data_IF_665705411268
#
_entry.id   IF_665705411268
#
_cell.length_a   1.000
_cell.length_b   1.000
_cell.length_c   1.000
_cell.angle_alpha   90.00
_cell.angle_beta   90.00
_cell.angle_gamma   90.00
#
_symmetry.space_group_name_H-M   'P 1'
#
loop_
_entity.id
_entity.type
_entity.pdbx_description
1 polymer ?
#
# COMPACT_ATOMS: atom_id res chain seq x y z
N UNK A 1 -25.25 68.41 5.46
CA UNK A 1 -26.65 68.59 5.44
C UNK A 1 -27.04 68.56 3.60
N UNK A 2 -28.01 67.91 2.71
CA UNK A 2 -29.12 67.09 3.51
C UNK A 2 -29.61 66.28 2.10
N UNK A 3 -30.23 65.05 2.43
CA UNK A 3 -29.92 63.68 2.65
C UNK A 3 -29.95 62.39 1.59
N UNK A 4 -30.24 61.33 2.37
CA UNK A 4 -30.16 60.29 1.44
C UNK A 4 -31.65 59.83 0.57
N UNK A 5 -31.75 59.14 -0.38
CA UNK A 5 -32.95 58.41 -0.93
C UNK A 5 -32.13 57.50 -1.96
N UNK A 6 -32.67 56.23 -1.69
CA UNK A 6 -31.70 55.28 -2.13
C UNK A 6 -32.97 54.70 -3.46
N UNK A 7 -32.30 54.91 -5.05
CA UNK A 7 -33.19 54.59 -5.76
C UNK A 7 -33.35 53.72 -6.16
N UNK A 8 -35.09 52.63 -6.13
CA UNK A 8 -35.45 51.53 -6.52
C UNK A 8 -34.86 51.29 -8.18
N UNK A 9 -34.76 50.03 -7.99
CA UNK A 9 -34.97 49.19 -9.41
C UNK A 9 -34.35 49.17 -10.91
N UNK A 10 -33.71 48.30 -11.61
CA UNK A 10 -33.21 48.48 -12.54
C UNK A 10 -34.06 47.99 -13.77
N UNK A 11 -34.96 48.91 -14.26
CA UNK A 11 -35.91 48.19 -15.05
C UNK A 11 -35.46 49.07 -16.54
N UNK A 12 -34.77 48.32 -17.37
CA UNK A 12 -34.39 48.74 -19.21
C UNK A 12 -35.97 49.31 -19.61
N UNK A 13 -36.24 50.56 -20.22
CA UNK A 13 -36.99 51.10 -21.32
C UNK A 13 -37.34 49.43 -22.33
N UNK A 14 -38.46 48.99 -22.60
CA UNK A 14 -38.09 48.63 -23.51
C UNK A 14 -39.53 47.60 -23.55
N UNK A 15 -39.98 47.10 -22.66
CA UNK A 15 -40.91 45.54 -22.25
C UNK A 15 -41.99 46.21 -21.53
N UNK A 16 -43.37 45.90 -22.21
CA UNK A 16 -44.47 46.14 -22.32
C UNK A 16 -44.91 45.06 -20.98
N UNK A 17 -45.31 45.62 -19.77
CA UNK A 17 -45.99 44.70 -18.65
C UNK A 17 -47.91 44.43 -19.18
N UNK A 18 -47.61 43.37 -19.60
CA UNK A 18 -48.92 42.79 -20.05
C UNK A 18 -49.49 42.31 -18.36
N UNK A 19 -50.28 42.87 -18.12
CA UNK A 19 -51.19 42.48 -16.63
C UNK A 19 -51.91 41.39 -16.87
N UNK A 20 -51.80 40.23 -17.37
CA UNK A 20 -52.23 38.73 -17.85
C UNK A 20 -52.11 37.78 -16.98
N UNK A 21 -52.44 37.94 -15.70
CA UNK A 21 -52.44 37.14 -14.71
C UNK A 21 -53.89 36.59 -14.44
N UNK A 22 -54.59 35.71 -15.38
CA UNK A 22 -55.80 35.15 -15.72
C UNK A 22 -56.28 34.48 -16.33
N UNK A 23 -55.57 33.78 -17.42
CA UNK A 23 -55.94 33.13 -18.43
C UNK A 23 -55.25 31.56 -18.17
N UNK A 24 -54.52 31.05 -17.29
CA UNK A 24 -53.89 29.93 -17.09
C UNK A 24 -55.38 28.84 -16.49
N UNK A 25 -55.49 30.04 -15.34
CA UNK A 25 -57.15 29.42 -14.65
C UNK A 25 -58.09 28.78 -14.96
N UNK A 26 -58.34 29.66 -16.53
CA UNK A 26 -59.63 29.62 -16.83
C UNK A 26 -59.11 28.32 -18.29
N UNK A 27 -58.27 27.81 -18.35
CA UNK A 27 -58.03 27.27 -19.52
C UNK A 27 -58.09 25.30 -19.12
N UNK A 28 -57.96 25.21 -17.96
CA UNK A 28 -57.49 23.82 -17.31
C UNK A 28 -58.19 23.75 -16.32
N UNK A 29 -58.97 24.29 -15.67
CA UNK A 29 -59.73 24.08 -14.01
C UNK A 29 -59.44 23.78 -12.85
N UNK A 30 -59.90 23.82 -12.01
CA UNK A 30 -59.71 23.43 -10.39
C UNK A 30 -59.25 22.25 -10.22
N UNK A 31 -59.13 20.90 -11.21
CA UNK A 31 -58.97 20.33 -11.37
C UNK A 31 -57.42 19.36 -10.91
N UNK A 32 -56.16 20.33 -11.29
CA UNK A 32 -55.13 20.38 -11.83
C UNK A 32 -54.38 20.18 -10.54
N UNK A 33 -55.10 20.17 -9.61
CA UNK A 33 -54.31 19.94 -7.90
C UNK A 33 -54.08 18.53 -7.91
N UNK A 34 -52.89 17.70 -8.43
CA UNK A 34 -52.04 17.24 -7.76
C UNK A 34 -51.28 16.44 -8.70
N UNK A 35 -49.96 16.95 -9.15
CA UNK A 35 -48.29 16.43 -9.31
C UNK A 35 -47.84 15.92 -7.70
N UNK A 36 -47.94 14.77 -7.61
CA UNK A 36 -47.13 14.54 -6.36
C UNK A 36 -46.09 14.85 -6.24
N UNK A 37 -46.14 15.94 -5.49
CA UNK A 37 -44.97 16.42 -4.74
C UNK A 37 -43.63 15.31 -4.01
N UNK A 38 -43.13 14.68 -4.94
CA UNK A 38 -42.23 13.70 -4.42
C UNK A 38 -41.35 13.76 -3.42
N UNK A 39 -42.01 13.43 -1.93
CA UNK A 39 -40.71 13.88 -0.80
C UNK A 39 -39.48 14.09 -0.59
N UNK A 40 -38.83 15.16 -0.26
CA UNK A 40 -37.31 15.59 -0.26
C UNK A 40 -36.38 14.36 0.06
N UNK A 41 -36.74 13.70 0.87
CA UNK A 41 -35.86 11.75 1.27
C UNK A 41 -35.88 11.65 -0.58
N UNK A 42 -36.40 11.33 -1.38
CA UNK A 42 -36.29 10.57 -2.62
C UNK A 42 -35.08 11.46 -3.57
N UNK A 43 -35.40 12.92 -3.42
CA UNK A 43 -33.40 13.20 -4.72
C UNK A 43 -32.54 12.96 -3.47
N UNK A 44 -32.75 13.13 -2.27
CA UNK A 44 -30.95 13.02 -1.10
C UNK A 44 -30.80 11.96 -1.67
N UNK A 45 -31.57 10.52 -1.75
CA UNK A 45 -30.69 9.25 -1.79
C UNK A 45 -30.33 8.95 -3.43
N UNK A 46 -31.14 9.64 -3.73
CA UNK A 46 -30.04 9.58 -5.87
C UNK A 46 -28.92 10.92 -5.62
N UNK A 47 -29.08 12.01 -5.03
CA UNK A 47 -27.73 13.07 -5.03
C UNK A 47 -27.02 12.15 -4.47
N UNK A 48 -26.55 11.61 -3.72
CA UNK A 48 -25.64 10.65 -2.60
C UNK A 48 -24.93 9.35 -3.48
N UNK A 49 -26.15 8.49 -4.27
CA UNK A 49 -25.55 7.67 -4.97
C UNK A 49 -24.68 8.35 -6.41
N UNK A 50 -24.96 9.61 -6.77
CA UNK A 50 -24.44 10.08 -7.78
C UNK A 50 -23.36 11.09 -7.32
N UNK A 51 -23.13 11.11 -6.30
CA UNK A 51 -21.81 12.18 -5.64
C UNK A 51 -21.22 10.91 -4.97
N UNK A 52 -21.76 9.71 -4.75
CA UNK A 52 -20.37 8.35 -4.55
C UNK A 52 -19.94 8.06 -6.05
N UNK A 53 -20.61 7.87 -6.73
CA UNK A 53 -20.29 7.39 -8.33
C UNK A 53 -19.00 8.39 -8.56
N UNK A 54 -19.05 9.78 -8.49
CA UNK A 54 -18.28 10.81 -9.11
C UNK A 54 -17.44 10.62 -8.34
N UNK A 55 -17.54 10.16 -7.32
CA UNK A 55 -16.07 10.62 -6.13
C UNK A 55 -15.21 9.67 -6.07
N UNK A 56 -16.17 8.25 -6.73
CA UNK A 56 -15.34 6.83 -7.17
C UNK A 56 -14.36 6.82 -8.23
N UNK A 57 -15.19 7.94 -9.27
CA UNK A 57 -14.85 8.04 -11.03
C UNK A 57 -13.37 8.97 -10.57
N UNK A 58 -13.42 10.26 -9.53
CA UNK A 58 -12.31 11.10 -9.53
C UNK A 58 -10.95 10.42 -8.91
N UNK A 59 -11.85 9.23 -7.83
CA UNK A 59 -10.70 8.76 -7.56
C UNK A 59 -9.76 7.45 -7.85
N UNK A 60 -10.58 6.71 -9.46
CA UNK A 60 -10.05 6.11 -10.18
C UNK A 60 -8.97 6.88 -11.44
N UNK A 61 -9.70 8.24 -11.77
CA UNK A 61 -8.93 8.99 -12.69
C UNK A 61 -7.34 9.52 -11.96
N UNK A 62 -7.69 9.98 -10.56
CA UNK A 62 -6.21 10.03 -9.48
C UNK A 62 -5.39 9.47 -9.42
N UNK A 63 -6.15 8.03 -9.55
CA UNK A 63 -4.95 6.99 -9.21
C UNK A 63 -4.62 6.76 -10.63
N UNK A 64 -4.85 6.21 -11.98
CA UNK A 64 -4.49 5.91 -12.70
C UNK A 64 -3.86 7.52 -13.41
N UNK A 65 -3.74 8.76 -13.01
CA UNK A 65 -3.32 9.78 -13.44
C UNK A 65 -1.54 9.76 -12.61
N UNK A 66 -1.85 9.25 -11.50
CA UNK A 66 -0.93 9.19 -10.44
C UNK A 66 0.51 8.18 -10.93
N UNK A 67 -0.46 7.14 -11.27
CA UNK A 67 0.57 5.96 -11.99
C UNK A 67 1.07 6.51 -13.47
N UNK A 68 0.42 6.92 -14.30
CA UNK A 68 1.06 7.30 -15.42
C UNK A 68 1.98 8.35 -14.73
N UNK A 69 2.34 9.66 -13.87
CA UNK A 69 3.18 10.26 -13.94
C UNK A 69 3.86 9.71 -12.80
N UNK A 70 4.17 8.51 -12.07
CA UNK A 70 5.61 7.63 -11.77
C UNK A 70 5.81 6.80 -13.03
N UNK A 71 5.53 6.45 -13.34
CA UNK A 71 5.64 6.03 -14.98
C UNK A 71 7.08 7.18 -16.38
N UNK A 72 6.49 8.31 -15.81
CA UNK A 72 7.36 9.15 -16.44
C UNK A 72 8.43 9.63 -15.38
N UNK A 73 8.42 9.43 -14.04
CA UNK A 73 9.50 9.31 -13.16
C UNK A 73 10.71 9.03 -13.53
N UNK A 74 10.51 7.58 -14.00
CA UNK A 74 11.38 6.61 -13.61
C UNK A 74 12.17 6.42 -14.94
N UNK A 75 12.26 7.76 -15.96
CA UNK A 75 13.67 8.32 -16.86
C UNK A 75 13.58 9.15 -17.97
N UNK A 76 14.55 9.72 -18.30
CA UNK A 76 14.43 10.88 -19.48
C UNK A 76 14.47 10.01 -20.31
N UNK A 77 13.78 9.82 -20.90
CA UNK A 77 12.94 8.86 -22.00
C UNK A 77 12.99 7.30 -21.52
N UNK A 78 12.98 6.72 -20.49
CA UNK A 78 11.94 5.71 -19.94
C UNK A 78 12.85 4.34 -20.49
N UNK A 79 14.53 4.14 -20.82
CA UNK A 79 15.17 3.05 -21.45
C UNK A 79 16.46 2.59 -20.63
N UNK A 80 16.49 3.44 -19.38
CA UNK A 80 17.47 3.11 -18.63
C UNK A 80 16.87 2.61 -17.37
N UNK A 81 18.03 2.00 -16.47
CA UNK A 81 17.65 1.60 -14.90
C UNK A 81 17.69 2.96 -13.83
N UNK A 82 17.01 3.04 -13.04
CA UNK A 82 17.50 4.12 -12.15
C UNK A 82 17.96 3.50 -10.20
N UNK A 83 18.76 2.67 -10.20
CA UNK A 83 18.62 2.01 -9.15
C UNK A 83 18.81 2.95 -7.37
N UNK A 84 19.59 3.84 -7.74
CA UNK A 84 19.42 4.73 -6.41
C UNK A 84 18.28 6.01 -6.29
N UNK A 85 17.61 5.99 -7.38
CA UNK A 85 16.31 6.88 -7.30
C UNK A 85 15.34 5.89 -7.02
N UNK A 86 15.19 4.70 -7.34
CA UNK A 86 14.34 3.57 -6.68
C UNK A 86 14.46 3.57 -5.21
N UNK A 87 15.81 3.15 -4.66
CA UNK A 87 16.58 3.33 -3.17
C UNK A 87 15.97 4.20 -2.66
N UNK A 88 16.03 5.47 -3.18
CA UNK A 88 16.00 6.73 -2.25
C UNK A 88 14.02 6.82 -2.39
N UNK A 89 13.40 6.61 -3.30
CA UNK A 89 11.56 5.88 -3.33
C UNK A 89 11.01 4.90 -2.65
N UNK A 90 11.63 4.14 -2.13
CA UNK A 90 11.47 2.47 -0.91
C UNK A 90 11.84 3.70 0.50
N UNK A 91 13.28 3.99 0.40
CA UNK A 91 13.32 4.87 1.56
C UNK A 91 12.90 5.65 2.13
N UNK A 92 12.12 6.92 1.10
CA UNK A 92 11.11 8.23 2.03
C UNK A 92 9.84 6.84 1.72
N UNK A 93 9.17 5.99 1.29
CA UNK A 93 8.16 5.78 1.59
C UNK A 93 7.94 4.89 2.89
N UNK A 94 9.10 4.28 3.11
CA UNK A 94 9.31 2.90 3.82
C UNK A 94 9.11 3.47 5.09
N UNK A 95 9.90 4.55 5.11
CA UNK A 95 10.33 5.58 6.35
C UNK A 95 9.54 6.16 6.98
N UNK A 96 8.29 6.63 6.44
CA UNK A 96 6.82 6.96 6.52
C UNK A 96 5.56 5.94 7.23
N UNK A 97 6.36 4.86 7.34
CA UNK A 97 5.22 3.54 7.43
C UNK A 97 5.04 3.85 9.46
N UNK A 98 4.13 3.77 9.81
CA UNK A 98 3.86 3.95 10.97
C UNK A 98 4.56 2.76 11.83
N UNK A 99 5.62 2.98 12.63
CA UNK A 99 5.92 1.80 13.27
C UNK A 99 7.79 1.45 13.01
N UNK A 100 7.87 2.10 11.80
CA UNK A 100 9.37 2.02 11.20
C UNK A 100 10.43 3.06 11.98
N UNK A 101 11.47 2.47 12.65
CA UNK A 101 12.50 3.29 13.36
C UNK A 101 13.67 3.61 12.44
N UNK A 102 13.79 3.44 11.31
CA UNK A 102 15.16 3.29 10.39
C UNK A 102 15.00 2.49 9.23
N UNK A 103 14.97 3.21 8.02
CA UNK A 103 15.67 2.38 7.15
C UNK A 103 17.06 2.62 6.78
N UNK A 104 17.87 1.95 6.18
CA UNK A 104 19.01 1.44 5.82
C UNK A 104 19.28 1.13 4.52
N UNK A 105 19.74 1.89 3.57
CA UNK A 105 19.31 1.21 1.60
C UNK A 105 20.66 0.94 1.38
N UNK A 106 20.85 0.19 0.95
CA UNK A 106 21.87 -1.02 -0.11
C UNK A 106 22.63 -0.48 -0.73
N UNK A 107 23.95 -0.58 -1.44
CA UNK A 107 24.53 -0.24 -2.32
C UNK A 107 23.91 -1.60 -3.43
N UNK A 108 23.23 -0.71 -4.31
CA UNK A 108 22.82 -0.95 -5.68
C UNK A 108 23.60 -2.34 -6.31
N UNK A 109 22.65 -3.97 -6.51
CA UNK A 109 24.06 -4.82 -7.29
C UNK A 109 23.66 -4.85 -8.35
N UNK A 110 24.38 -5.18 -9.44
CA UNK A 110 23.69 -4.93 -10.58
C UNK A 110 23.68 -6.28 -11.21
N UNK A 111 22.31 -6.82 -11.80
CA UNK A 111 22.05 -8.05 -12.57
C UNK A 111 22.42 -8.41 -13.32
N UNK A 112 21.85 -7.49 -14.60
CA UNK A 112 22.34 -7.71 -15.84
C UNK A 112 23.11 -6.55 -16.65
N UNK A 113 22.80 -6.74 -17.83
CA UNK A 113 23.20 -5.45 -18.78
C UNK A 113 22.29 -4.22 -18.62
N UNK A 114 20.82 -4.49 -17.90
CA UNK A 114 20.14 -3.19 -17.33
C UNK A 114 19.43 -3.61 -16.65
N UNK A 115 20.13 -4.22 -15.63
CA UNK A 115 18.92 -4.37 -14.50
C UNK A 115 19.94 -4.65 -13.34
N UNK A 116 19.38 -4.46 -12.08
CA UNK A 116 19.66 -4.14 -10.46
C UNK A 116 18.74 -4.63 -9.62
N UNK A 117 19.01 -5.08 -8.78
CA UNK A 117 18.67 -4.99 -7.18
C UNK A 117 19.08 -4.40 -6.64
N UNK A 118 18.40 -3.51 -5.41
CA UNK A 118 18.23 -3.11 -4.61
C UNK A 118 17.77 -3.72 -3.39
N UNK A 119 18.68 -3.88 -2.40
CA UNK A 119 18.01 -4.18 -1.18
C UNK A 119 18.58 -3.53 -0.01
N UNK A 120 17.43 -3.15 0.97
CA UNK A 120 17.64 -1.92 2.16
C UNK A 120 17.07 -2.83 3.21
N UNK A 121 17.36 -2.83 4.79
CA UNK A 121 17.25 -2.79 6.12
C UNK A 121 15.97 -1.72 6.83
N UNK A 122 15.11 -2.48 7.14
CA UNK A 122 14.47 -1.87 7.62
C UNK A 122 14.19 -2.13 9.24
N UNK A 123 14.51 -1.32 9.95
CA UNK A 123 14.39 -2.18 11.41
C UNK A 123 13.36 -1.06 11.80
N UNK A 124 12.03 -2.07 12.59
CA UNK A 124 10.62 -1.60 12.89
C UNK A 124 10.87 -1.59 13.87
N UNK A 125 9.17 -1.02 15.04
CA UNK A 125 9.60 -1.40 16.42
C UNK A 125 9.24 -2.60 16.80
N UNK A 126 9.88 -3.00 17.66
CA UNK A 126 9.64 -4.57 18.18
C UNK A 126 8.42 -4.20 19.37
N UNK A 127 7.56 -3.45 19.64
CA UNK A 127 6.88 -3.09 20.79
C UNK A 127 5.41 -3.41 20.13
N UNK A 128 5.67 -3.41 18.55
CA UNK A 128 4.51 -3.87 17.61
C UNK A 128 3.38 -4.77 17.86
N UNK A 129 2.52 -4.63 17.93
CA UNK A 129 1.84 -6.00 18.09
C UNK A 129 1.24 -6.50 17.10
N UNK A 130 0.52 -7.74 16.77
CA UNK A 130 1.00 -8.95 15.98
C UNK A 130 0.36 -8.62 14.45
N UNK A 131 -0.91 -7.78 14.48
CA UNK A 131 -1.86 -6.96 13.32
C UNK A 131 -0.89 -6.12 13.08
N UNK A 132 -0.34 -4.92 13.77
CA UNK A 132 0.68 -3.79 13.57
C UNK A 132 1.93 -4.42 12.42
N UNK A 133 3.02 -5.51 13.00
CA UNK A 133 3.74 -5.87 12.52
C UNK A 133 3.34 -6.19 11.00
N UNK A 134 1.73 -6.50 10.62
CA UNK A 134 1.41 -7.38 9.35
C UNK A 134 1.28 -5.91 8.79
N UNK A 135 0.69 -5.08 9.13
CA UNK A 135 0.36 -3.88 8.17
C UNK A 135 1.56 -3.26 8.32
N UNK A 136 2.33 -3.23 8.87
CA UNK A 136 3.94 -2.98 8.59
C UNK A 136 4.79 -3.40 7.58
N UNK A 137 4.66 -4.83 7.45
CA UNK A 137 5.36 -5.59 6.30
C UNK A 137 4.37 -5.75 5.42
N UNK A 138 3.13 -5.65 5.39
CA UNK A 138 1.77 -5.65 3.91
C UNK A 138 2.72 -3.92 3.47
N UNK A 139 2.50 -2.82 4.35
CA UNK A 139 3.28 -1.39 3.70
C UNK A 139 4.42 -1.42 2.90
N UNK A 140 5.72 -2.28 3.61
CA UNK A 140 7.10 -2.42 3.25
C UNK A 140 6.75 -3.38 1.49
N UNK A 141 5.75 -4.05 1.54
CA UNK A 141 5.74 -5.01 0.18
C UNK A 141 5.07 -3.96 -0.79
N UNK A 142 4.14 -3.24 -0.29
CA UNK A 142 3.48 -2.09 -1.30
C UNK A 142 4.41 -1.14 -1.99
N UNK A 143 5.24 -0.72 -0.79
CA UNK A 143 6.58 0.40 -1.05
C UNK A 143 7.57 -0.10 -2.29
N UNK A 144 7.50 -1.58 -1.70
CA UNK A 144 8.85 -2.48 -2.76
C UNK A 144 8.29 -2.16 -4.10
N UNK A 145 7.12 -2.77 -4.17
CA UNK A 145 6.31 -3.01 -5.43
C UNK A 145 6.61 -1.40 -6.61
N UNK A 146 5.70 -0.64 -5.76
CA UNK A 146 5.88 0.95 -6.02
C UNK A 146 7.38 1.32 -6.45
N UNK A 147 8.16 0.90 -5.86
CA UNK A 147 9.73 1.78 -6.10
C UNK A 147 10.15 0.62 -6.94
N UNK A 148 9.78 -0.44 -7.18
CA UNK A 148 10.10 -1.13 -8.39
C UNK A 148 9.73 -0.94 -10.14
N UNK A 149 10.61 -1.78 -10.74
CA UNK A 149 10.14 -1.32 -12.55
C UNK A 149 12.02 -0.58 -13.44
N UNK A 150 11.53 -0.97 -14.32
CA UNK A 150 12.66 -0.20 -15.50
C UNK A 150 14.20 -1.21 -15.36
N UNK A 151 13.96 -2.41 -14.78
CA UNK A 151 14.82 -3.23 -14.65
C UNK A 151 15.25 -3.42 -13.30
N UNK A 152 14.64 -1.78 -12.61
CA UNK A 152 14.85 -2.43 -10.96
C UNK A 152 14.24 -3.18 -10.44
N UNK A 153 14.60 -4.11 -9.27
CA UNK A 153 14.25 -4.58 -8.63
C UNK A 153 13.99 -4.47 -6.95
N UNK A 154 13.25 -3.69 -6.52
CA UNK A 154 13.45 -3.22 -5.14
C UNK A 154 13.17 -4.54 -3.92
N UNK A 155 13.71 -4.62 -3.28
CA UNK A 155 13.80 -5.81 -2.00
C UNK A 155 14.34 -5.11 -0.51
N UNK A 156 13.79 -5.52 0.52
CA UNK A 156 14.08 -5.17 2.13
C UNK A 156 14.35 -6.14 2.99
N UNK A 157 15.45 -6.04 4.11
CA UNK A 157 14.77 -7.21 5.04
C UNK A 157 14.63 -6.04 6.76
N UNK A 158 13.13 -6.60 7.17
CA UNK A 158 12.23 -5.90 7.75
C UNK A 158 12.66 -6.65 9.21
N UNK A 159 13.36 -5.90 10.19
CA UNK A 159 13.82 -6.50 10.98
C UNK A 159 13.15 -6.05 12.11
N UNK A 160 11.92 -6.84 12.88
CA UNK A 160 11.07 -7.09 14.14
C UNK A 160 11.25 -7.30 15.36
N UNK A 161 12.72 -7.07 15.93
CA UNK A 161 13.10 -7.09 16.88
C UNK A 161 13.38 -9.34 16.15
N UNK A 162 12.55 -9.96 17.02
CA UNK A 162 13.07 -11.49 17.24
C UNK A 162 12.80 -12.39 16.01
N UNK A 163 12.24 -10.89 14.86
CA UNK A 163 11.74 -11.67 13.47
C UNK A 163 12.38 -11.03 12.37
N UNK A 164 13.40 -11.72 11.62
CA UNK A 164 13.76 -10.90 10.62
C UNK A 164 13.02 -11.52 8.97
N UNK A 165 12.29 -10.69 8.46
CA UNK A 165 11.63 -11.20 7.37
C UNK A 165 11.95 -10.65 5.74
N UNK A 166 12.57 -11.15 4.84
CA UNK A 166 12.74 -10.96 3.51
C UNK A 166 11.21 -10.14 3.02
N UNK A 167 10.95 -9.11 2.46
CA UNK A 167 10.16 -8.03 1.91
C UNK A 167 10.28 -7.62 0.12
N UNK A 168 9.97 -8.24 -0.40
CA UNK A 168 9.59 -7.88 -1.99
C UNK A 168 8.29 -7.36 -2.31
N UNK A 169 8.50 -6.92 -3.41
CA UNK A 169 6.99 -6.42 -4.42
C UNK A 169 5.81 -7.72 -4.37
N UNK A 170 6.13 -9.18 -4.19
CA UNK A 170 5.23 -9.82 -3.97
C UNK A 170 4.90 -10.29 -2.60
N UNK A 171 3.61 -9.42 -2.46
CA UNK A 171 2.79 -9.61 -1.08
C UNK A 171 2.79 -11.19 -0.40
N UNK A 172 2.47 -12.29 -1.82
CA UNK A 172 2.38 -13.57 -1.05
C UNK A 172 3.64 -14.14 -1.26
N UNK A 173 4.96 -13.98 -1.48
CA UNK A 173 5.75 -14.88 -1.04
C UNK A 173 6.45 -13.85 0.05
N UNK A 174 6.47 -12.59 0.51
CA UNK A 174 6.49 -11.70 1.82
C UNK A 174 5.36 -12.06 2.72
N UNK A 175 4.08 -12.33 2.63
CA UNK A 175 3.06 -12.43 3.45
C UNK A 175 3.77 -14.38 4.10
N UNK A 176 4.02 -15.05 3.07
CA UNK A 176 4.34 -16.51 3.19
C UNK A 176 4.98 -16.30 4.74
N UNK A 177 6.50 -15.78 4.30
CA UNK A 177 7.68 -15.20 4.83
C UNK A 177 7.27 -15.17 6.56
N UNK A 178 6.63 -14.04 6.65
CA UNK A 178 6.00 -13.60 7.94
C UNK A 178 4.99 -14.63 8.52
N UNK A 179 4.58 -15.42 8.15
CA UNK A 179 3.18 -16.43 8.42
C UNK A 179 4.47 -17.26 9.13
N UNK A 180 5.54 -17.92 8.27
CA UNK A 180 6.05 -19.03 8.63
C UNK A 180 7.35 -18.52 9.78
N UNK A 181 7.67 -17.20 9.86
CA UNK A 181 8.85 -16.94 10.62
C UNK A 181 8.34 -16.77 12.21
N UNK A 182 6.72 -16.65 11.98
CA UNK A 182 6.07 -16.58 13.71
C UNK A 182 5.73 -18.26 14.01
N UNK A 183 5.55 -19.02 13.37
CA UNK A 183 5.27 -20.33 13.13
C UNK A 183 6.43 -21.18 13.12
N UNK A 184 7.49 -20.25 13.32
CA UNK A 184 9.24 -21.27 13.50
C UNK A 184 9.43 -20.40 15.10
N UNK A 185 9.15 -19.58 14.99
CA UNK A 185 9.35 -18.23 16.61
C UNK A 185 8.11 -19.14 17.45
N UNK A 186 6.91 -20.02 17.18
CA UNK A 186 6.71 -20.51 18.45
C UNK A 186 7.23 -21.95 18.66
N UNK A 187 8.21 -22.64 17.97
CA UNK A 187 8.97 -23.57 18.32
C UNK A 187 9.73 -23.78 19.61
N UNK A 188 9.53 -24.17 20.83
CA UNK A 188 9.60 -24.50 22.29
C UNK A 188 11.50 -24.51 21.59
N UNK A 189 12.32 -23.57 22.27
CA UNK A 189 13.99 -23.28 22.22
C UNK A 189 14.71 -22.65 21.39
N UNK A 190 13.17 -22.15 20.45
CA UNK A 190 14.01 -21.17 19.44
C UNK A 190 13.70 -19.53 19.63
N UNK A 191 14.62 -18.57 20.10
CA UNK A 191 14.79 -17.51 20.41
C UNK A 191 15.07 -16.25 19.56
N UNK A 192 14.90 -16.60 18.04
CA UNK A 192 15.11 -15.09 16.81
C UNK A 192 14.84 -16.28 15.63
N UNK A 193 14.07 -16.10 14.69
CA UNK A 193 13.92 -16.85 13.01
C UNK A 193 13.92 -15.91 11.79
N UNK A 194 15.00 -16.11 10.95
CA UNK A 194 15.13 -15.33 10.00
C UNK A 194 14.72 -15.77 9.08
N UNK A 195 13.58 -15.19 7.96
CA UNK A 195 13.11 -15.61 6.88
C UNK A 195 13.26 -14.93 5.44
N UNK A 196 13.93 -15.39 4.68
CA UNK A 196 14.82 -14.14 3.52
C UNK A 196 15.10 -14.95 2.16
N UNK A 197 15.58 -14.66 1.49
CA UNK A 197 16.96 -15.50 0.21
C UNK A 197 18.04 -15.95 0.82
N UNK A 198 18.95 -16.38 0.14
CA UNK A 198 20.47 -16.63 0.41
C UNK A 198 21.15 -15.14 0.00
N UNK A 199 22.13 -14.78 0.47
CA UNK A 199 23.11 -13.76 0.60
C UNK A 199 23.55 -13.17 -0.52
N UNK A 200 23.68 -14.86 -2.24
CA UNK A 200 24.19 -14.21 -3.01
C UNK A 200 23.09 -12.96 -3.90
N UNK A 201 21.59 -13.61 -4.02
CA UNK A 201 21.19 -12.57 -4.76
C UNK A 201 19.27 -12.90 -3.72
N UNK A 202 18.52 -11.46 -3.90
CA UNK A 202 17.09 -11.63 -3.59
C UNK A 202 16.41 -12.27 -4.58
N UNK A 203 15.41 -13.08 -3.91
CA UNK A 203 14.43 -14.25 -4.30
C UNK A 203 13.08 -14.43 -4.03
N UNK A 204 12.01 -14.51 -4.70
CA UNK A 204 11.02 -15.16 -4.57
C UNK A 204 10.77 -16.57 -4.86
N UNK A 205 11.36 -17.25 -5.40
CA UNK A 205 11.27 -18.75 -6.04
C UNK A 205 11.65 -19.49 -4.21
N UNK A 206 10.29 -20.41 -4.28
CA UNK A 206 10.48 -21.03 -3.42
C UNK A 206 11.40 -21.33 -3.04
N UNK A 207 12.60 -22.19 -3.54
CA UNK A 207 13.99 -22.85 -3.44
C UNK A 207 14.98 -22.08 -3.39
N UNK A 208 15.23 -20.99 -3.68
CA UNK A 208 15.86 -19.90 -3.05
C UNK A 208 15.92 -19.34 -1.76
N UNK A 209 14.89 -19.67 -1.03
CA UNK A 209 14.73 -19.23 0.75
C UNK A 209 15.72 -20.18 1.40
N UNK A 210 16.44 -18.77 2.33
CA UNK A 210 17.12 -19.59 3.36
C UNK A 210 16.07 -18.88 4.77
N UNK A 211 16.11 -20.01 5.55
CA UNK A 211 15.35 -19.83 6.99
C UNK A 211 16.69 -20.14 7.77
N UNK A 212 16.47 -19.11 8.66
CA UNK A 212 17.77 -19.43 10.09
C UNK A 212 16.88 -19.09 11.12
N UNK A 213 17.08 -20.22 12.23
CA UNK A 213 16.34 -19.94 13.68
C UNK A 213 17.66 -19.94 14.23
N UNK A 214 17.20 -19.06 15.21
CA UNK A 214 18.19 -18.90 16.32
C UNK A 214 18.08 -19.61 17.47
N UNK A 215 19.07 -19.99 17.76
CA UNK A 215 18.60 -21.51 19.35
C UNK A 215 19.64 -21.59 20.21
N UNK A 216 19.65 -21.66 21.65
CA UNK A 216 20.67 -22.13 22.30
C UNK A 216 20.66 -23.69 22.64
N UNK A 217 19.60 -24.28 21.66
CA UNK A 217 19.48 -25.39 21.81
C UNK A 217 21.19 -26.48 20.89
N UNK A 218 21.03 -27.50 21.76
CA UNK A 218 22.50 -28.65 21.83
C UNK A 218 21.60 -29.67 21.42
N UNK A 219 22.80 -30.41 20.92
CA UNK A 219 22.75 -31.76 20.09
C UNK A 219 21.16 -32.37 20.01
N UNK A 220 20.77 -33.56 20.61
CA UNK A 220 19.51 -33.57 19.88
C UNK A 220 18.37 -32.57 20.06
N UNK A 221 18.21 -31.92 20.97
CA UNK A 221 17.44 -30.61 21.00
C UNK A 221 17.75 -29.89 19.94
N UNK A 222 18.43 -29.54 19.51
CA UNK A 222 19.17 -28.84 18.10
C UNK A 222 18.75 -29.23 16.98
N UNK A 223 18.43 -30.94 16.86
CA UNK A 223 18.15 -31.41 15.91
C UNK A 223 17.34 -31.72 15.60
N UNK A 224 15.97 -32.05 16.86
CA UNK A 224 14.26 -31.46 17.22
C UNK A 224 13.99 -30.35 16.44
N UNK A 225 14.95 -29.29 16.85
CA UNK A 225 14.54 -28.34 16.44
C UNK A 225 14.27 -27.74 15.09
N UNK A 226 15.49 -28.17 15.04
CA UNK A 226 16.07 -27.98 12.89
C UNK A 226 14.89 -29.01 12.22
N UNK A 227 14.92 -30.14 12.43
CA UNK A 227 14.05 -30.81 12.04
C UNK A 227 12.80 -30.75 11.30
N UNK A 228 12.11 -30.10 13.17
CA UNK A 228 10.66 -29.23 12.69
C UNK A 228 10.71 -28.22 11.82
N UNK A 229 11.38 -27.67 12.10
CA UNK A 229 11.72 -26.20 11.10
C UNK A 229 11.73 -26.59 9.60
N UNK A 230 12.59 -27.22 9.09
CA UNK A 230 12.98 -28.05 7.90
C UNK A 230 11.31 -28.52 7.52
N UNK A 231 10.47 -29.36 8.04
CA UNK A 231 9.29 -29.57 8.12
C UNK A 231 8.05 -28.47 7.81
N UNK A 232 8.01 -27.48 8.49
CA UNK A 232 7.11 -26.26 8.33
C UNK A 232 7.62 -25.26 6.87
N UNK A 233 9.43 -25.19 7.09
CA UNK A 233 9.29 -24.37 5.97
C UNK A 233 9.46 -24.96 4.87
N UNK A 234 9.36 -26.17 4.49
CA UNK A 234 9.26 -27.47 3.34
C UNK A 234 8.03 -27.58 2.65
N UNK A 235 7.14 -27.11 3.55
CA UNK A 235 5.32 -27.20 3.57
C UNK A 235 5.10 -25.64 3.33
N UNK A 236 5.75 -24.79 3.15
CA UNK A 236 5.52 -23.24 2.57
C UNK A 236 6.40 -22.72 1.12
N UNK A 237 7.30 -23.39 1.34
CA UNK A 237 8.94 -22.88 0.28
C UNK A 237 9.89 -24.48 0.05
N UNK A 238 8.86 -25.38 -0.46
CA UNK A 238 9.22 -26.36 -0.96
C UNK A 238 11.16 -26.05 -1.83
N UNK A 239 12.18 -27.05 -0.80
CA UNK A 239 13.27 -27.22 -1.52
C UNK A 239 13.83 -26.18 -0.86
N UNK A 240 13.44 -24.96 0.51
CA UNK A 240 14.58 -23.76 0.91
C UNK A 240 15.53 -24.53 2.05
N UNK A 241 16.36 -23.91 2.05
CA UNK A 241 17.34 -23.83 3.05
C UNK A 241 17.01 -23.90 4.56
N UNK A 242 17.84 -24.49 5.12
CA UNK A 242 17.06 -24.52 6.82
C UNK A 242 18.39 -24.53 7.56
N UNK A 243 18.35 -23.54 8.35
CA UNK A 243 19.90 -23.85 9.04
C UNK A 243 19.54 -23.06 10.76
N UNK A 244 20.66 -23.19 11.12
CA UNK A 244 20.57 -22.90 12.72
C UNK A 244 22.01 -22.11 12.65
N UNK A 245 21.37 -20.99 13.99
CA UNK A 245 22.24 -20.22 14.34
C UNK A 245 22.60 -20.04 15.83
N UNK A 246 23.91 -19.68 17.03
CA UNK A 246 23.78 -19.28 17.98
C UNK A 246 22.87 -17.93 18.11
N UNK A 247 22.04 -17.37 19.11
CA UNK A 247 21.80 -16.21 18.89
C UNK A 247 22.72 -14.91 19.45
N UNK A 248 22.93 -13.85 18.32
CA UNK A 248 23.46 -12.72 18.79
C UNK A 248 23.56 -12.34 20.46
N UNK A 249 24.63 -12.17 21.22
CA UNK A 249 24.69 -11.66 22.75
C UNK A 249 25.04 -10.13 22.74
#
# INVERSE_FOLDING_TARGET
MTVDEPGSGGARQGWTQSTEADDLDRAFGPDTASVTARTTRQRVGRSAVIGVGVIVTVGVIAVVLVTIIGSVQNGVGGVFPRPQAAAERFSSVAGAVEGVQRVRDGEPTKTSFASYDVESTVAVSPTLSEAERTAVVDALSDAADDASGNGVRVFAVADLGALEVGVSGDGEATGKRLALARQLDAIGGVSGVRCSWSDDAPSDDPAAQTITVETRGTGNALGAIVAKATQEAHAVFPGATVESAEPAS
#
